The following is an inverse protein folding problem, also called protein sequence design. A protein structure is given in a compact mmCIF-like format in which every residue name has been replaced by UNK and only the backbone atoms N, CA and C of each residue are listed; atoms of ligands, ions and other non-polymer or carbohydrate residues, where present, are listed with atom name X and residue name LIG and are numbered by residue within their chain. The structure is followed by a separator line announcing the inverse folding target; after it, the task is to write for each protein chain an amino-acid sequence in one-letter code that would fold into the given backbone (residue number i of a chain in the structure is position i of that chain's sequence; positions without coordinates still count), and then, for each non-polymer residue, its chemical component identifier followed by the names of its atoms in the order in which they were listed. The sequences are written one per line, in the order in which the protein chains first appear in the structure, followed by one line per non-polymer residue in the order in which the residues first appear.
data_IF_868668320982
#
_entry.id   IF_868668320982
#
_cell.length_a   1.000
_cell.length_b   1.000
_cell.length_c   1.000
_cell.angle_alpha   90.00
_cell.angle_beta   90.00
_cell.angle_gamma   90.00
#
_symmetry.space_group_name_H-M   'P 1'
#
loop_
_entity.id
_entity.type
_entity.pdbx_description
1 polymer ?
#
# COMPACT_ATOMS: atom_id res chain seq x y z
N UNK A 1 -43.23 2.29 -25.54
CA UNK A 1 -42.31 2.50 -24.84
C UNK A 1 -42.22 2.95 -23.13
N UNK A 2 -41.70 2.00 -21.94
CA UNK A 2 -42.27 2.23 -20.70
C UNK A 2 -41.12 1.33 -19.99
N UNK A 3 -41.05 2.07 -19.30
CA UNK A 3 -39.31 1.55 -18.02
C UNK A 3 -38.27 1.25 -18.47
N UNK A 4 -38.07 2.07 -19.69
CA UNK A 4 -36.45 2.25 -20.28
C UNK A 4 -35.63 2.28 -19.14
N UNK A 5 -35.95 3.66 -18.93
CA UNK A 5 -34.58 4.64 -17.58
C UNK A 5 -34.40 3.70 -16.51
N UNK A 6 -35.71 2.84 -15.91
CA UNK A 6 -35.31 1.91 -14.98
C UNK A 6 -34.63 0.14 -15.40
N UNK A 7 -34.24 0.71 -16.83
CA UNK A 7 -33.71 -0.94 -17.28
C UNK A 7 -32.39 -0.37 -17.17
N UNK A 8 -32.01 0.66 -17.66
CA UNK A 8 -30.62 1.07 -18.08
C UNK A 8 -29.97 1.13 -16.51
N UNK A 9 -31.08 1.85 -15.50
CA UNK A 9 -30.60 1.96 -14.40
C UNK A 9 -29.59 0.74 -14.01
N UNK A 10 -30.84 -0.42 -13.88
CA UNK A 10 -30.19 -1.25 -13.25
C UNK A 10 -28.74 -1.82 -13.93
N UNK A 11 -28.85 -2.00 -15.49
CA UNK A 11 -27.54 -2.22 -15.95
C UNK A 11 -26.40 -1.28 -15.40
N UNK A 12 -26.40 0.16 -15.29
CA UNK A 12 -25.36 0.56 -14.95
C UNK A 12 -25.15 0.37 -13.36
N UNK A 13 -25.97 0.20 -12.75
CA UNK A 13 -25.76 0.08 -10.99
C UNK A 13 -24.99 -0.92 -10.83
N UNK A 14 -25.45 -2.77 -11.52
CA UNK A 14 -25.07 -3.34 -11.60
C UNK A 14 -23.19 -3.43 -12.05
N UNK A 15 -22.88 -2.75 -13.41
CA UNK A 15 -21.69 -2.23 -13.74
C UNK A 15 -20.66 -1.49 -12.84
N UNK A 16 -21.12 -0.27 -12.20
CA UNK A 16 -20.69 0.10 -11.27
C UNK A 16 -20.05 -0.43 -10.26
N UNK A 17 -20.68 -1.47 -9.38
CA UNK A 17 -20.84 -2.36 -8.29
C UNK A 17 -19.96 -3.50 -8.73
N UNK A 18 -19.42 -3.89 -10.10
CA UNK A 18 -18.46 -4.41 -9.88
C UNK A 18 -16.91 -3.92 -10.66
N UNK A 19 -17.10 -2.93 -11.48
CA UNK A 19 -15.89 -1.46 -11.47
C UNK A 19 -15.49 -1.13 -9.93
N UNK A 20 -16.40 -0.84 -9.78
CA UNK A 20 -15.86 -0.24 -7.51
C UNK A 20 -15.72 -1.45 -7.14
N UNK A 21 -15.63 -2.96 -7.15
CA UNK A 21 -14.74 -3.92 -6.29
C UNK A 21 -13.79 -4.44 -6.78
N UNK A 22 -13.88 -4.66 -8.45
CA UNK A 22 -12.58 -4.05 -9.06
C UNK A 22 -11.51 -3.44 -9.00
N UNK A 23 -11.93 -2.34 -9.17
CA UNK A 23 -10.50 -1.00 -8.31
C UNK A 23 -10.16 -1.38 -6.77
N UNK A 24 -11.44 -1.60 -5.87
CA UNK A 24 -11.06 -2.13 -4.46
C UNK A 24 -10.11 -3.42 -4.38
N UNK A 25 -10.48 -4.21 -5.07
CA UNK A 25 -9.51 -5.65 -5.40
C UNK A 25 -8.20 -5.46 -5.74
N UNK A 26 -8.14 -4.40 -6.75
CA UNK A 26 -7.04 -4.20 -7.25
C UNK A 26 -5.96 -2.62 -6.93
N UNK A 27 -6.44 -2.25 -5.82
CA UNK A 27 -5.95 -1.10 -4.74
C UNK A 27 -5.21 -2.25 -3.61
N UNK A 28 -6.22 -3.21 -3.26
CA UNK A 28 -6.11 -4.01 -1.64
C UNK A 28 -4.39 -5.10 -2.36
N UNK A 29 -4.28 -5.51 -3.41
CA UNK A 29 -3.76 -6.62 -3.88
C UNK A 29 -2.71 -5.92 -4.61
N UNK A 30 -2.73 -5.00 -5.23
CA UNK A 30 -1.31 -4.24 -5.57
C UNK A 30 -0.61 -2.95 -5.13
N UNK A 31 -1.68 -2.45 -4.15
CA UNK A 31 -0.37 -1.62 -2.93
C UNK A 31 -0.57 -1.86 -2.00
N UNK A 32 -1.68 -2.28 -1.53
CA UNK A 32 -1.62 -2.42 0.26
C UNK A 32 -1.54 -3.42 0.71
N UNK A 33 -1.40 -4.72 0.09
CA UNK A 33 -0.48 -6.13 1.06
C UNK A 33 0.93 -5.65 0.45
N UNK A 34 1.39 -5.48 -1.08
CA UNK A 34 2.49 -5.17 -1.01
C UNK A 34 3.21 -4.66 0.12
N UNK A 35 2.61 -3.48 0.20
CA UNK A 35 3.01 -2.49 1.08
C UNK A 35 3.38 -3.08 2.67
N UNK A 36 2.10 -3.69 3.26
CA UNK A 36 2.58 -4.27 4.91
C UNK A 36 3.48 -5.77 4.57
N UNK A 37 3.53 -6.54 3.43
CA UNK A 37 4.51 -7.45 3.37
C UNK A 37 5.96 -6.63 3.22
N UNK A 38 6.15 -5.64 2.21
CA UNK A 38 7.32 -5.13 2.48
C UNK A 38 7.87 -4.98 3.90
N UNK A 39 7.01 -3.76 4.22
CA UNK A 39 7.33 -3.45 5.98
C UNK A 39 7.56 -4.69 6.88
N UNK A 40 7.01 -5.75 7.11
CA UNK A 40 6.64 -6.94 7.41
C UNK A 40 8.68 -7.87 7.19
N UNK A 41 8.64 -7.68 5.65
CA UNK A 41 10.08 -8.45 5.57
C UNK A 41 11.58 -7.40 5.77
N UNK A 42 11.25 -5.62 5.70
CA UNK A 42 12.36 -5.17 6.50
C UNK A 42 12.19 -5.33 7.97
N UNK A 43 11.69 -5.57 8.47
CA UNK A 43 11.59 -5.95 9.99
C UNK A 43 12.16 -7.40 10.49
N UNK A 44 11.68 -7.83 9.63
CA UNK A 44 12.08 -9.51 9.95
C UNK A 44 13.50 -9.92 10.35
N UNK A 45 14.10 -9.01 9.81
CA UNK A 45 15.69 -9.65 10.41
C UNK A 45 16.39 -7.46 11.21
N UNK A 46 15.62 -6.86 10.72
CA UNK A 46 15.92 -5.50 10.92
C UNK A 46 16.76 -5.56 12.55
N UNK A 47 18.52 -5.24 12.14
CA UNK A 47 19.16 -4.85 13.89
C UNK A 47 19.17 -3.05 13.75
N UNK A 48 18.57 -2.59 14.14
CA UNK A 48 18.45 -0.80 14.15
C UNK A 48 20.15 -0.39 15.13
N UNK A 49 20.60 -1.63 15.62
CA UNK A 49 22.10 -0.90 16.02
C UNK A 49 22.73 -1.25 15.22
N UNK A 50 22.89 -2.45 14.86
CA UNK A 50 23.67 -2.31 13.08
C UNK A 50 23.25 -1.36 12.48
N UNK A 51 22.18 -0.78 12.06
CA UNK A 51 21.86 0.30 11.04
C UNK A 51 22.52 1.73 11.44
N UNK A 52 22.43 2.11 13.07
CA UNK A 52 22.96 3.23 13.70
C UNK A 52 24.54 3.50 13.95
N UNK A 53 25.30 1.87 13.60
CA UNK A 53 26.02 2.18 13.91
C UNK A 53 26.71 2.60 12.37
N UNK A 54 26.29 1.82 11.59
CA UNK A 54 26.14 2.33 9.71
C UNK A 54 26.35 4.14 9.75
N UNK A 55 24.94 4.43 10.09
CA UNK A 55 25.09 5.72 9.59
C UNK A 55 25.52 7.02 10.38
N UNK A 56 26.21 5.90 11.77
CA UNK A 56 27.26 7.19 12.67
C UNK A 56 28.31 6.76 12.12
N UNK A 57 28.72 5.23 11.55
CA UNK A 57 30.25 5.95 10.77
C UNK A 57 30.32 6.57 9.33
N UNK A 58 29.12 6.85 9.10
CA UNK A 58 28.72 7.72 7.74
C UNK A 58 29.00 9.17 8.11
N UNK A 59 28.92 9.26 9.58
CA UNK A 59 28.62 10.95 10.17
C UNK A 59 28.00 11.86 10.14
N UNK A 60 26.69 11.27 9.69
CA UNK A 60 25.27 11.23 9.79
C UNK A 60 24.82 12.20 10.92
N UNK A 61 25.14 11.65 11.67
CA UNK A 61 24.86 12.05 13.75
C UNK A 61 25.64 13.65 13.99
N UNK A 62 25.05 14.71 14.44
CA UNK A 62 25.80 15.37 15.11
C UNK A 62 26.29 15.24 16.48
N UNK A 63 25.03 14.27 17.38
CA UNK A 63 25.24 14.13 18.36
C UNK A 63 25.62 12.59 18.92
N UNK A 64 26.24 11.93 17.73
CA UNK A 64 27.02 10.64 17.98
C UNK A 64 28.31 10.60 16.65
N UNK A 65 28.69 11.66 16.71
CA UNK A 65 30.09 11.51 15.40
C UNK A 65 31.00 9.92 15.31
N UNK A 66 31.22 9.98 14.66
CA UNK A 66 31.96 8.63 14.17
C UNK A 66 32.99 8.18 15.14
N UNK A 67 33.05 6.85 15.29
CA UNK A 67 33.83 6.58 16.35
C UNK A 67 35.59 6.96 15.57
#
# INVERSE_FOLDING_TARGET
MRRLLAKRMKFHLFGAFLVSMGCAAAYKFGVAEPRKRAYAEFYKNYDPMKDFEAMRAAGVFESAPPK
#
